data_IF_852458763502
#
_entry.id   IF_852458763502
#
_cell.length_a   1.000
_cell.length_b   1.000
_cell.length_c   1.000
_cell.angle_alpha   90.00
_cell.angle_beta   90.00
_cell.angle_gamma   90.00
#
_symmetry.space_group_name_H-M   'P 1'
#
loop_
_entity.id
_entity.type
_entity.pdbx_description
1 polymer ?
#
# COMPACT_ATOMS: atom_id res chain seq x y z
N UNK A 1 -22.79 1.02 13.48
CA UNK A 1 -23.15 2.49 14.49
C UNK A 1 -21.83 1.89 15.54
N UNK A 2 -21.02 3.22 15.37
CA UNK A 2 -19.92 3.34 16.74
C UNK A 2 -19.98 3.09 17.55
N UNK A 3 -19.61 2.43 18.66
CA UNK A 3 -19.46 2.41 19.99
C UNK A 3 -18.99 3.03 20.83
N UNK A 4 -18.28 4.38 19.89
CA UNK A 4 -18.06 5.10 20.78
C UNK A 4 -18.24 6.51 21.47
N UNK A 5 -18.22 7.13 22.65
CA UNK A 5 -19.30 7.63 23.24
C UNK A 5 -18.74 9.23 22.57
N UNK A 6 -19.42 10.13 22.52
CA UNK A 6 -19.58 11.44 21.50
C UNK A 6 -18.25 11.84 23.13
N UNK A 7 -17.52 12.94 22.18
CA UNK A 7 -16.44 13.92 23.18
C UNK A 7 -17.10 14.61 23.66
N UNK A 8 -18.44 15.52 22.97
CA UNK A 8 -19.19 16.66 23.35
C UNK A 8 -20.26 16.52 24.28
N UNK A 9 -20.94 14.98 24.13
CA UNK A 9 -22.17 14.55 24.93
C UNK A 9 -22.00 13.60 25.56
N UNK A 10 -21.18 12.88 25.69
CA UNK A 10 -20.62 11.51 26.24
C UNK A 10 -22.07 10.33 25.64
N UNK A 11 -22.83 10.71 24.83
CA UNK A 11 -23.98 9.64 24.53
C UNK A 11 -23.43 8.55 23.69
N UNK A 12 -23.30 7.58 23.80
CA UNK A 12 -22.72 6.08 23.16
C UNK A 12 -23.79 5.87 22.28
N UNK A 13 -23.24 5.27 20.90
CA UNK A 13 -24.16 4.62 19.44
C UNK A 13 -24.42 5.85 19.02
N UNK A 14 -24.64 7.02 19.15
CA UNK A 14 -24.77 8.22 18.37
C UNK A 14 -24.20 8.62 17.62
N UNK A 15 -23.23 8.27 17.08
CA UNK A 15 -21.72 8.64 15.72
C UNK A 15 -22.37 7.81 14.53
N UNK A 16 -22.04 8.55 13.83
CA UNK A 16 -22.09 7.92 12.25
C UNK A 16 -21.31 9.20 11.63
N UNK A 17 -21.10 8.32 10.54
CA UNK A 17 -19.74 8.86 9.36
C UNK A 17 -20.63 10.31 8.55
N UNK A 18 -19.73 11.32 8.38
CA UNK A 18 -19.89 12.26 8.00
C UNK A 18 -19.33 12.39 6.33
N UNK A 19 -19.88 12.61 5.58
CA UNK A 19 -18.73 13.37 4.14
C UNK A 19 -18.59 14.65 4.23
N UNK A 20 -17.27 14.58 3.55
CA UNK A 20 -16.56 15.81 3.36
C UNK A 20 -17.11 16.74 2.75
N UNK A 21 -17.58 18.13 2.82
CA UNK A 21 -17.93 19.37 2.36
C UNK A 21 -17.11 20.20 1.63
N UNK A 22 -15.56 20.03 2.36
CA UNK A 22 -14.65 21.03 1.84
C UNK A 22 -13.36 20.92 1.53
N UNK A 23 -12.44 20.98 0.26
CA UNK A 23 -11.63 20.74 -0.23
C UNK A 23 -10.10 20.24 0.60
N UNK A 24 -10.26 20.45 1.99
CA UNK A 24 -9.33 20.76 3.16
C UNK A 24 -9.65 19.25 3.80
N UNK A 25 -10.86 19.11 4.26
CA UNK A 25 -11.49 18.29 4.30
C UNK A 25 -10.93 17.18 3.87
N UNK A 26 -11.00 16.73 2.41
CA UNK A 26 -10.79 16.04 1.78
C UNK A 26 -9.25 15.66 1.31
N UNK A 27 -8.47 16.71 1.62
CA UNK A 27 -7.11 16.47 1.50
C UNK A 27 -6.32 15.87 3.06
N UNK A 28 -7.23 16.41 3.86
CA UNK A 28 -6.88 15.26 5.51
C UNK A 28 -7.48 14.26 5.04
N UNK A 29 -8.89 13.76 4.96
CA UNK A 29 -9.03 12.51 4.56
C UNK A 29 -8.26 10.99 3.76
N UNK A 30 -7.46 11.72 2.31
CA UNK A 30 -6.49 11.61 1.79
C UNK A 30 -5.11 11.25 2.46
N UNK A 31 -5.07 11.99 2.79
CA UNK A 31 -3.57 11.69 3.55
C UNK A 31 -3.22 11.27 4.98
N UNK A 32 -3.95 12.03 5.50
CA UNK A 32 -3.71 11.34 6.99
C UNK A 32 -5.27 10.28 7.68
N UNK A 33 -4.90 9.45 8.56
CA UNK A 33 -5.57 7.92 9.07
C UNK A 33 -6.52 8.69 10.29
N UNK A 34 -7.41 9.50 9.27
CA UNK A 34 -9.06 10.39 9.81
C UNK A 34 -10.03 10.16 9.43
N UNK A 35 -11.32 9.99 10.01
CA UNK A 35 -12.07 10.12 9.51
C UNK A 35 -13.35 10.73 10.13
N UNK A 36 -14.12 11.80 9.38
CA UNK A 36 -15.17 12.73 10.01
C UNK A 36 -16.79 11.71 10.06
N UNK A 37 -16.73 12.02 11.43
CA UNK A 37 -18.18 11.53 12.31
C UNK A 37 -18.88 12.86 12.73
N UNK A 38 -20.06 12.64 12.68
CA UNK A 38 -20.89 13.42 13.50
C UNK A 38 -21.95 12.89 14.34
N UNK A 39 -22.13 13.52 15.34
CA UNK A 39 -23.31 12.89 16.40
C UNK A 39 -24.66 13.30 16.26
N UNK A 40 -25.71 12.46 16.30
CA UNK A 40 -26.70 12.73 15.73
C UNK A 40 -27.45 13.39 16.98
N UNK A 41 -27.49 13.20 18.12
CA UNK A 41 -27.87 14.26 18.89
C UNK A 41 -27.53 15.65 19.45
N UNK A 42 -26.30 15.85 19.63
CA UNK A 42 -25.49 17.27 19.54
C UNK A 42 -24.98 17.79 18.37
N UNK A 43 -25.31 17.25 17.79
CA UNK A 43 -24.71 17.72 16.55
C UNK A 43 -23.00 17.71 16.24
N UNK A 44 -22.48 17.99 16.86
CA UNK A 44 -20.67 17.47 17.08
C UNK A 44 -20.34 16.94 15.77
N UNK A 45 -19.47 17.86 15.09
CA UNK A 45 -18.89 16.94 13.83
C UNK A 45 -17.21 17.58 14.28
N UNK A 46 -16.58 16.10 13.76
CA UNK A 46 -15.45 16.30 14.12
C UNK A 46 -13.92 14.30 13.28
N UNK A 47 -13.22 14.53 13.88
CA UNK A 47 -12.11 13.74 12.76
C UNK A 47 -12.26 12.95 13.78
N UNK A 48 -12.06 11.66 13.58
CA UNK A 48 -11.47 10.40 14.74
C UNK A 48 -10.68 9.83 14.00
N UNK A 49 -9.64 9.50 15.09
CA UNK A 49 -8.66 8.19 14.76
C UNK A 49 -8.87 7.20 14.27
N UNK A 50 -8.74 6.54 13.14
CA UNK A 50 -9.47 5.02 12.80
C UNK A 50 -7.51 4.22 12.94
N UNK A 51 -6.80 4.83 12.98
CA UNK A 51 -5.47 3.94 12.72
C UNK A 51 -4.84 3.93 11.29
N UNK A 52 -3.40 3.78 11.05
CA UNK A 52 -3.00 3.52 10.01
C UNK A 52 -3.43 2.42 9.04
N UNK A 53 -3.57 1.08 9.82
CA UNK A 53 -3.77 -0.10 9.26
C UNK A 53 -5.18 0.14 8.58
N UNK A 54 -6.15 0.42 9.18
CA UNK A 54 -7.46 0.69 8.23
C UNK A 54 -8.04 1.71 7.05
N UNK A 55 -6.39 2.66 6.99
CA UNK A 55 -6.77 2.94 6.06
C UNK A 55 -5.74 2.55 4.84
N UNK A 56 -5.00 1.79 5.26
CA UNK A 56 -4.04 1.16 4.18
C UNK A 56 -4.57 0.26 3.73
N UNK A 57 -5.11 -0.78 4.30
CA UNK A 57 -5.06 -1.80 4.44
C UNK A 57 -6.74 -2.26 3.53
N UNK A 58 -7.55 -1.17 4.16
CA UNK A 58 -9.49 -0.96 3.78
C UNK A 58 -10.20 -1.99 4.49
N UNK A 59 -11.18 -1.55 4.65
CA UNK A 59 -12.16 -2.82 4.96
C UNK A 59 -12.66 -4.02 4.56
N UNK A 60 -12.59 -3.77 3.37
CA UNK A 60 -13.37 -4.62 1.69
C UNK A 60 -12.58 -5.55 1.44
N UNK A 61 -13.16 -6.58 2.23
CA UNK A 61 -12.41 -8.24 1.49
C UNK A 61 -11.64 -7.92 0.10
N UNK A 62 -12.40 -7.43 -0.97
CA UNK A 62 -12.29 -7.60 -2.56
C UNK A 62 -10.78 -6.24 -3.06
N UNK A 63 -10.69 -5.39 -2.06
CA UNK A 63 -9.56 -4.79 -2.33
C UNK A 63 -8.42 -5.55 -1.94
N UNK A 64 -8.18 -5.97 -0.67
CA UNK A 64 -7.28 -6.72 -0.14
C UNK A 64 -6.75 -7.65 -1.26
N UNK A 65 -7.77 -8.75 -1.80
CA UNK A 65 -7.64 -9.14 -2.89
C UNK A 65 -6.74 -8.70 -4.28
N UNK A 66 -7.13 -8.06 -4.63
CA UNK A 66 -6.79 -7.29 -5.59
C UNK A 66 -5.53 -6.22 -5.12
N UNK A 67 -4.98 -5.71 -4.04
CA UNK A 67 -3.87 -5.82 -3.59
C UNK A 67 -2.88 -7.06 -3.62
N UNK A 68 -3.08 -7.83 -3.03
CA UNK A 68 -2.00 -9.22 -3.37
C UNK A 68 -1.96 -9.05 -4.41
N UNK A 69 -3.21 -10.15 -5.57
CA UNK A 69 -2.66 -9.87 -6.90
C UNK A 69 -2.01 -9.13 -7.41
N UNK A 70 -1.55 -7.57 -7.39
CA UNK A 70 -1.01 -6.65 -7.73
C UNK A 70 0.91 -7.33 -7.25
N UNK A 71 0.73 -7.37 -5.81
CA UNK A 71 1.91 -7.96 -4.85
C UNK A 71 2.71 -9.26 -5.98
N UNK A 72 1.56 -9.90 -5.88
CA UNK A 72 2.06 -11.38 -6.62
C UNK A 72 3.00 -10.80 -8.19
N UNK A 73 1.48 -10.50 -9.20
CA UNK A 73 2.07 -10.14 -10.19
C UNK A 73 3.85 -9.85 -10.37
N UNK A 74 4.01 -8.50 -9.48
CA UNK A 74 5.41 -7.85 -9.42
C UNK A 74 6.44 -8.67 -9.13
N UNK A 75 6.29 -9.10 -8.19
CA UNK A 75 6.92 -10.41 -7.51
C UNK A 75 7.48 -11.31 -8.53
N UNK A 76 6.66 -11.71 -9.91
CA UNK A 76 6.64 -12.80 -10.57
C UNK A 76 7.26 -11.84 -11.60
N UNK A 77 7.69 -10.69 -12.13
CA UNK A 77 7.80 -10.13 -13.11
C UNK A 77 9.09 -10.10 -12.63
N UNK A 78 9.77 -9.99 -11.35
CA UNK A 78 10.46 -9.35 -10.77
C UNK A 78 11.58 -10.91 -11.14
N UNK A 79 10.72 -12.22 -10.61
CA UNK A 79 11.87 -13.08 -10.91
C UNK A 79 11.81 -13.49 -12.00
N UNK A 80 11.17 -13.39 -13.30
CA UNK A 80 11.06 -13.66 -14.55
C UNK A 80 12.68 -12.45 -15.36
N UNK A 81 12.54 -11.11 -14.71
CA UNK A 81 13.87 -10.61 -14.85
C UNK A 81 14.93 -10.78 -14.53
N UNK A 82 15.22 -11.57 -13.58
CA UNK A 82 16.10 -12.47 -12.40
C UNK A 82 16.48 -13.43 -13.51
N UNK A 83 15.87 -14.90 -13.83
CA UNK A 83 15.66 -15.38 -14.66
C UNK A 83 16.71 -15.32 -15.99
N UNK A 84 15.83 -14.03 -16.74
CA UNK A 84 16.14 -13.71 -18.01
C UNK A 84 18.26 -13.33 -18.02
N UNK A 85 18.03 -12.42 -16.81
CA UNK A 85 19.64 -11.99 -16.82
C UNK A 85 20.59 -12.72 -16.19
N UNK A 86 20.37 -13.95 -15.99
CA UNK A 86 21.22 -14.57 -15.52
C UNK A 86 21.23 -15.88 -16.71
N UNK A 87 20.39 -16.12 -17.50
CA UNK A 87 20.25 -16.73 -18.50
C UNK A 87 20.98 -15.48 -19.79
N UNK A 88 21.15 -14.61 -19.98
CA UNK A 88 22.13 -13.98 -20.75
C UNK A 88 23.40 -13.79 -19.99
N UNK A 89 23.45 -13.78 -18.93
CA UNK A 89 24.64 -13.91 -18.40
C UNK A 89 25.58 -14.96 -18.61
N UNK A 90 25.13 -16.20 -18.96
CA UNK A 90 25.15 -17.55 -19.08
C UNK A 90 25.81 -17.45 -20.41
N UNK A 91 24.79 -16.94 -21.29
CA UNK A 91 25.15 -16.81 -22.49
C UNK A 91 26.29 -15.70 -23.26
N UNK A 92 26.53 -14.35 -22.58
CA UNK A 92 28.26 -13.80 -22.29
C UNK A 92 29.12 -14.97 -21.67
N UNK A 93 29.02 -15.21 -20.52
CA UNK A 93 29.90 -16.00 -20.36
C UNK A 93 30.61 -17.38 -20.87
N UNK A 94 29.37 -17.79 -21.71
CA UNK A 94 30.45 -18.74 -22.49
C UNK A 94 30.85 -18.47 -23.69
N UNK A 95 30.49 -17.68 -24.24
CA UNK A 95 31.01 -16.59 -25.22
C UNK A 95 32.59 -15.66 -24.90
N UNK A 96 32.86 -15.31 -23.70
CA UNK A 96 33.85 -14.95 -23.23
C UNK A 96 34.72 -15.79 -22.29
N UNK A 97 34.63 -17.00 -22.36
CA UNK A 97 35.27 -17.91 -21.68
C UNK A 97 36.57 -18.37 -22.82
N UNK A 98 36.73 -18.59 -24.19
CA UNK A 98 37.84 -18.77 -24.86
C UNK A 98 38.37 -17.54 -25.24
N UNK A 99 37.76 -16.25 -25.04
CA UNK A 99 38.50 -15.14 -25.21
C UNK A 99 39.49 -14.74 -23.76
N UNK A 100 39.10 -15.18 -22.69
CA UNK A 100 39.65 -14.86 -21.60
C UNK A 100 40.44 -15.99 -21.17
N UNK A 101 40.63 -17.18 -21.69
CA UNK A 101 41.76 -18.57 -21.90
C UNK A 101 42.89 -17.74 -22.79
N UNK A 102 42.73 -17.16 -23.86
CA UNK A 102 43.72 -16.35 -24.85
C UNK A 102 44.61 -15.55 -23.88
N UNK A 103 43.85 -14.45 -23.34
CA UNK A 103 44.49 -13.61 -22.94
C UNK A 103 45.33 -13.99 -21.72
N UNK A 104 44.91 -15.25 -21.13
CA UNK A 104 45.51 -15.57 -19.93
C UNK A 104 47.07 -16.24 -20.48
N UNK A 105 46.80 -17.12 -21.89
CA UNK A 105 48.20 -17.41 -22.06
C UNK A 105 49.00 -16.93 -23.08
N UNK A 106 48.13 -15.39 -23.41
CA UNK A 106 49.28 -14.82 -23.73
C UNK A 106 50.34 -13.20 -22.40
N UNK A 107 49.51 -14.14 -21.61
CA UNK A 107 50.13 -12.85 -20.21
C UNK A 107 51.02 -14.27 -19.69
N UNK A 108 51.57 -15.39 -19.72
CA UNK A 108 53.17 -16.00 -19.26
C UNK A 108 53.95 -16.38 -20.56
#
# INVERSE_FOLDING_TARGET
MTLQPCPHCGKFGTLHRSRSRNFKERLVKFFLPYKIYRCSECGWRGYIYIGFTEKFFGKTETRKKIAKWKIYSFVILLLILLVLTYRYFDEVGTTLAPIVKEILQRGE
#
